data_IF_904568633301
#
_entry.id   IF_904568633301
#
_cell.length_a   1.000
_cell.length_b   1.000
_cell.length_c   1.000
_cell.angle_alpha   90.00
_cell.angle_beta   90.00
_cell.angle_gamma   90.00
#
_symmetry.space_group_name_H-M   'P 1'
#
loop_
_entity.id
_entity.type
_entity.pdbx_description
1 polymer ?
#
# COMPACT_ATOMS: atom_id res chain seq x y z
N UNK A 1 -16.33 13.58 -46.68
CA UNK A 1 -14.67 13.62 -46.46
C UNK A 1 -14.57 14.91 -46.07
N UNK A 2 -14.67 15.64 -46.66
CA UNK A 2 -14.12 17.37 -46.59
C UNK A 2 -14.33 18.22 -45.09
N UNK A 3 -15.59 17.78 -44.29
CA UNK A 3 -15.65 18.29 -43.10
C UNK A 3 -15.27 17.51 -42.29
N UNK A 4 -14.80 16.27 -42.11
CA UNK A 4 -13.80 15.33 -41.04
C UNK A 4 -12.39 16.19 -41.05
N UNK A 5 -11.98 16.29 -42.27
CA UNK A 5 -10.65 16.58 -42.38
C UNK A 5 -10.40 18.11 -42.24
N UNK A 6 -11.56 19.26 -42.66
CA UNK A 6 -11.34 20.52 -41.95
C UNK A 6 -11.25 20.45 -40.37
N UNK A 7 -12.36 19.36 -39.74
CA UNK A 7 -12.54 19.70 -38.29
C UNK A 7 -10.94 19.44 -37.73
N UNK A 8 -10.81 17.99 -38.46
CA UNK A 8 -9.27 17.03 -37.81
C UNK A 8 -7.87 18.78 -38.22
N UNK A 9 -7.99 19.21 -38.96
CA UNK A 9 -7.09 20.27 -39.51
C UNK A 9 -7.20 21.57 -38.03
N UNK A 10 -8.33 21.64 -38.02
CA UNK A 10 -8.91 22.76 -36.83
C UNK A 10 -8.09 22.22 -35.41
N UNK A 11 -8.65 20.74 -35.26
CA UNK A 11 -8.30 20.63 -34.28
C UNK A 11 -6.43 20.34 -33.64
N UNK A 12 -5.97 20.21 -34.84
CA UNK A 12 -4.89 19.76 -34.64
C UNK A 12 -3.45 21.20 -34.51
N UNK A 13 -4.62 22.24 -34.98
CA UNK A 13 -4.24 23.72 -34.72
C UNK A 13 -4.50 23.91 -33.44
N UNK A 14 -5.41 23.76 -32.85
CA UNK A 14 -5.88 23.93 -31.36
C UNK A 14 -4.66 23.13 -30.30
N UNK A 15 -4.13 21.76 -30.60
CA UNK A 15 -3.03 21.19 -29.81
C UNK A 15 -2.21 21.69 -29.81
N UNK A 16 -1.64 22.12 -31.50
CA UNK A 16 -0.45 22.82 -31.44
C UNK A 16 -0.46 24.30 -30.59
N UNK A 17 -1.57 25.39 -30.66
CA UNK A 17 -1.86 26.79 -29.85
C UNK A 17 -1.77 26.26 -28.07
N UNK A 18 -2.27 25.22 -27.67
CA UNK A 18 -1.96 24.29 -26.58
C UNK A 18 -0.63 24.01 -25.91
N UNK A 19 -0.24 23.10 -27.13
CA UNK A 19 1.21 23.03 -26.54
C UNK A 19 2.54 24.27 -26.74
N UNK A 20 1.99 25.28 -27.50
CA UNK A 20 3.31 26.33 -27.33
C UNK A 20 2.71 27.25 -26.27
N UNK A 21 1.59 27.19 -25.68
CA UNK A 21 0.66 27.49 -24.43
C UNK A 21 1.62 27.38 -23.00
N UNK A 22 1.63 25.90 -23.35
CA UNK A 22 1.96 25.15 -22.01
C UNK A 22 3.85 24.92 -21.52
N UNK A 23 4.27 25.25 -23.13
CA UNK A 23 5.60 25.50 -23.71
C UNK A 23 6.18 26.97 -22.37
N UNK A 24 5.23 27.87 -22.99
CA UNK A 24 5.01 29.07 -22.14
C UNK A 24 5.47 28.97 -20.50
N UNK A 25 3.96 28.43 -20.37
CA UNK A 25 3.64 28.37 -19.08
C UNK A 25 4.91 27.65 -18.12
N UNK A 26 5.67 26.66 -18.84
CA UNK A 26 7.35 25.69 -18.39
C UNK A 26 8.24 26.81 -18.27
N UNK A 27 8.04 27.99 -18.88
CA UNK A 27 9.31 28.41 -18.84
C UNK A 27 10.35 28.89 -20.38
N UNK A 28 9.65 27.61 -21.41
CA UNK A 28 10.55 27.50 -22.52
C UNK A 28 9.92 29.01 -23.62
N UNK A 29 10.90 29.39 -24.17
CA UNK A 29 10.34 30.14 -25.31
C UNK A 29 9.90 31.55 -25.00
N UNK A 30 10.54 31.98 -23.84
CA UNK A 30 9.78 33.64 -23.33
C UNK A 30 10.16 34.72 -24.05
N UNK A 31 11.26 34.48 -24.94
CA UNK A 31 12.46 35.23 -26.00
C UNK A 31 11.66 35.94 -26.49
N UNK A 32 10.10 35.64 -27.33
CA UNK A 32 8.85 36.20 -27.79
C UNK A 32 7.67 36.70 -27.09
N UNK A 33 8.10 36.79 -26.14
CA UNK A 33 6.92 37.12 -25.11
C UNK A 33 7.39 38.53 -24.75
N UNK A 34 5.85 39.38 -24.48
CA UNK A 34 6.10 41.22 -24.39
C UNK A 34 6.03 40.88 -22.59
N UNK A 35 6.35 42.00 -21.94
CA UNK A 35 6.77 42.01 -20.53
C UNK A 35 5.38 41.94 -19.95
N UNK A 36 4.38 42.36 -20.40
CA UNK A 36 2.54 42.19 -19.73
C UNK A 36 2.73 40.98 -20.17
N UNK A 37 2.86 39.66 -21.24
CA UNK A 37 2.69 38.50 -21.24
C UNK A 37 2.96 37.62 -19.92
N UNK A 38 3.85 38.32 -19.91
CA UNK A 38 4.97 37.58 -18.84
C UNK A 38 4.88 37.64 -17.25
N UNK A 39 4.06 39.14 -16.90
CA UNK A 39 3.16 39.73 -15.88
C UNK A 39 2.30 38.33 -15.82
N UNK A 40 1.41 38.55 -16.76
CA UNK A 40 -0.03 37.57 -16.45
C UNK A 40 0.21 36.06 -16.08
N UNK A 41 1.23 35.55 -17.29
CA UNK A 41 1.91 34.42 -17.11
C UNK A 41 2.29 34.15 -15.26
N UNK A 42 2.90 34.94 -14.92
CA UNK A 42 3.66 34.69 -13.18
C UNK A 42 2.56 35.04 -12.74
N UNK A 43 1.57 35.77 -12.41
CA UNK A 43 0.33 36.21 -11.87
C UNK A 43 -0.31 35.16 -11.76
N UNK A 44 -0.53 34.02 -12.73
CA UNK A 44 -1.38 32.98 -12.59
C UNK A 44 -0.60 32.13 -12.32
N UNK A 45 0.54 31.82 -12.37
CA UNK A 45 1.53 30.88 -12.16
C UNK A 45 1.27 30.75 -10.07
N UNK A 46 1.38 31.79 -10.17
CA UNK A 46 1.42 32.51 -8.30
C UNK A 46 0.45 31.74 -7.75
N UNK A 47 -0.62 32.25 -8.32
CA UNK A 47 -2.37 32.17 -8.17
C UNK A 47 -2.48 30.36 -7.73
N UNK A 48 -2.16 30.12 -9.30
CA UNK A 48 -2.41 28.63 -8.93
C UNK A 48 -1.50 27.45 -8.38
N UNK A 49 -0.05 27.95 -8.04
CA UNK A 49 0.74 27.26 -7.07
C UNK A 49 0.05 27.18 -5.67
N UNK A 50 -0.38 28.77 -5.39
CA UNK A 50 -0.83 28.80 -3.85
C UNK A 50 -1.73 28.52 -3.88
N UNK A 51 -3.34 27.67 -4.59
CA UNK A 51 -3.95 26.95 -4.54
C UNK A 51 -3.52 25.60 -4.46
N UNK A 52 -2.75 24.86 -5.01
CA UNK A 52 -1.98 23.71 -5.21
C UNK A 52 -1.68 23.54 -4.08
N UNK A 53 -0.42 24.39 -3.21
CA UNK A 53 0.33 23.92 -2.26
C UNK A 53 -0.69 24.23 -0.95
N UNK A 54 -1.82 25.20 -0.88
CA UNK A 54 -2.68 25.00 0.00
C UNK A 54 -3.60 23.59 0.35
N UNK A 55 -3.94 23.03 -0.99
CA UNK A 55 -4.32 21.23 -1.30
C UNK A 55 -3.79 20.65 -0.53
N UNK A 56 -2.64 20.80 -1.03
CA UNK A 56 -1.50 19.68 -0.60
C UNK A 56 -1.10 20.17 1.26
N UNK A 57 -1.21 20.85 1.44
CA UNK A 57 -0.81 21.14 2.70
C UNK A 57 -2.47 20.81 3.73
N UNK A 58 -3.57 20.88 3.34
CA UNK A 58 -4.70 20.56 3.90
C UNK A 58 -4.76 19.35 3.78
N UNK A 59 -4.35 18.45 2.60
CA UNK A 59 -4.46 16.98 2.59
C UNK A 59 -3.26 16.37 3.61
N UNK A 60 -2.21 16.52 3.12
CA UNK A 60 -1.13 16.21 4.46
C UNK A 60 -0.72 16.65 5.37
N UNK A 61 -2.23 17.63 6.06
CA UNK A 61 -2.80 17.91 7.65
C UNK A 61 -3.50 16.58 7.71
N UNK A 62 -4.58 16.18 6.92
CA UNK A 62 -5.50 15.47 7.07
C UNK A 62 -5.66 13.79 6.90
N UNK A 63 -3.94 13.48 6.23
CA UNK A 63 -3.56 11.77 6.40
C UNK A 63 -3.52 11.43 7.26
N UNK A 64 -2.61 11.95 8.36
CA UNK A 64 -2.21 11.10 9.43
C UNK A 64 -3.66 10.61 10.68
N UNK A 65 -4.36 11.77 10.54
CA UNK A 65 -6.15 11.22 11.30
C UNK A 65 -6.81 10.27 10.64
N UNK A 66 -6.62 10.44 9.28
CA UNK A 66 -7.60 9.76 8.51
C UNK A 66 -6.75 7.82 8.66
N UNK A 67 -5.54 7.65 8.68
CA UNK A 67 -4.52 6.84 8.44
C UNK A 67 -4.82 5.88 10.02
N UNK A 68 -4.76 6.50 10.95
CA UNK A 68 -5.28 6.49 12.28
C UNK A 68 -6.47 6.18 12.61
N UNK A 69 -7.20 6.85 11.70
CA UNK A 69 -8.98 6.04 11.98
C UNK A 69 -8.96 4.54 11.48
N UNK A 70 -8.37 4.29 10.45
CA UNK A 70 -8.70 2.91 9.61
C UNK A 70 -7.90 2.37 10.42
N UNK A 71 -6.59 2.40 10.81
CA UNK A 71 -5.89 1.49 11.53
C UNK A 71 -6.69 0.94 12.84
N UNK A 72 -6.94 2.09 13.19
CA UNK A 72 -7.51 1.62 15.12
C UNK A 72 -8.45 0.96 15.20
N UNK A 73 -9.46 0.94 13.79
CA UNK A 73 -11.18 -0.18 13.72
C UNK A 73 -10.54 -1.38 13.77
N UNK A 74 -9.35 -1.51 12.83
CA UNK A 74 -8.83 -2.85 12.43
C UNK A 74 -8.55 -3.70 13.58
N UNK A 75 -7.04 -2.99 13.52
CA UNK A 75 -6.74 -3.28 15.77
C UNK A 75 -7.47 -3.91 16.80
N UNK A 76 -8.58 -2.46 17.29
CA UNK A 76 -9.64 -3.07 17.50
C UNK A 76 -10.55 -4.03 17.45
N UNK A 77 -10.98 -4.50 15.70
CA UNK A 77 -11.73 -5.75 15.52
C UNK A 77 -10.83 -7.33 16.02
N UNK A 78 -9.18 -7.23 15.93
CA UNK A 78 -8.33 -7.91 15.91
C UNK A 78 -8.25 -8.35 17.35
N UNK A 79 -8.26 -7.09 18.20
CA UNK A 79 -7.76 -7.39 19.37
C UNK A 79 -9.00 -8.29 20.38
N UNK A 80 -10.70 -8.03 19.80
CA UNK A 80 -11.28 -8.14 20.57
C UNK A 80 -11.81 -9.81 19.95
N UNK A 81 -11.61 -10.36 18.50
CA UNK A 81 -11.56 -11.60 18.07
C UNK A 81 -10.50 -12.53 18.82
N UNK A 82 -8.95 -11.61 19.05
CA UNK A 82 -8.09 -12.20 19.86
C UNK A 82 -8.61 -12.65 21.58
N UNK A 83 -9.41 -11.87 22.37
CA UNK A 83 -9.93 -11.87 23.42
C UNK A 83 -10.67 -13.02 23.20
N UNK A 84 -11.51 -13.53 22.32
CA UNK A 84 -12.74 -14.14 22.11
C UNK A 84 -12.01 -15.63 21.75
N UNK A 85 -11.39 -15.80 21.29
CA UNK A 85 -10.55 -17.35 20.98
C UNK A 85 -9.61 -17.42 22.36
N UNK A 86 -9.20 -16.51 23.29
CA UNK A 86 -8.41 -16.77 24.25
C UNK A 86 -9.58 -17.75 25.13
N UNK A 87 -10.72 -16.91 25.62
CA UNK A 87 -11.44 -17.37 26.28
C UNK A 87 -12.38 -18.28 25.62
N UNK A 88 -12.51 -18.60 24.51
CA UNK A 88 -13.00 -20.15 24.08
C UNK A 88 -11.77 -21.23 23.85
N UNK A 89 -10.60 -20.83 24.13
CA UNK A 89 -9.65 -21.97 23.83
C UNK A 89 -9.66 -22.22 25.65
N UNK A 90 -9.71 -21.23 26.81
CA UNK A 90 -9.42 -21.74 27.55
C UNK A 90 -10.83 -22.87 28.48
N UNK A 91 -11.90 -21.78 27.67
CA UNK A 91 -13.15 -22.80 28.03
C UNK A 91 -12.66 -24.83 27.22
N UNK A 92 -12.08 -24.86 26.30
CA UNK A 92 -12.22 -26.08 26.18
C UNK A 92 -11.03 -26.80 26.71
N UNK A 93 -9.88 -26.29 27.26
CA UNK A 93 -8.96 -26.83 27.86
C UNK A 93 -9.78 -27.28 29.26
N UNK A 94 -10.89 -26.61 29.82
CA UNK A 94 -11.20 -26.77 30.97
C UNK A 94 -12.17 -28.47 30.93
N UNK A 95 -12.78 -28.10 29.43
CA UNK A 95 -13.66 -29.30 28.92
C UNK A 95 -12.86 -30.81 28.55
N UNK A 96 -11.60 -30.58 28.40
CA UNK A 96 -10.79 -31.59 27.88
C UNK A 96 -11.09 -32.88 29.52
N UNK A 97 -11.16 -33.99 29.49
CA UNK A 97 -11.17 -34.77 30.29
C UNK A 97 -9.82 -34.76 30.57
N UNK A 98 -9.45 -34.85 32.21
CA UNK A 98 -7.86 -34.66 32.72
C UNK A 98 -7.16 -36.21 32.10
N UNK A 99 -7.45 -36.83 31.23
CA UNK A 99 -6.48 -37.79 30.87
C UNK A 99 -5.62 -37.25 29.49
N UNK A 100 -5.91 -35.87 28.65
CA UNK A 100 -5.19 -35.54 27.90
C UNK A 100 -4.32 -34.02 28.46
N UNK A 101 -3.72 -34.01 29.41
CA UNK A 101 -3.06 -32.93 30.35
C UNK A 101 -1.11 -33.33 29.95
N UNK A 102 -0.80 -34.45 28.88
CA UNK A 102 0.23 -34.63 28.00
C UNK A 102 0.15 -34.90 26.78
N UNK A 103 0.41 -33.75 25.95
CA UNK A 103 1.54 -33.83 24.80
C UNK A 103 2.90 -34.63 25.02
N UNK A 104 2.57 -35.79 24.70
CA UNK A 104 3.76 -36.61 24.80
C UNK A 104 3.44 -37.23 22.96
N UNK A 105 4.51 -36.76 22.58
CA UNK A 105 4.48 -37.17 21.19
C UNK A 105 5.08 -39.03 21.06
N UNK A 106 3.93 -39.45 21.11
CA UNK A 106 3.62 -40.62 20.58
C UNK A 106 4.74 -41.30 19.72
N UNK A 107 5.93 -41.67 19.95
CA UNK A 107 7.19 -42.09 19.14
C UNK A 107 7.24 -44.00 19.16
N UNK A 108 6.24 -44.73 18.93
CA UNK A 108 6.08 -46.23 19.02
C UNK A 108 7.91 -46.68 19.33
N UNK A 109 7.89 -46.87 20.44
CA UNK A 109 9.15 -48.25 20.78
C UNK A 109 8.35 -49.50 20.71
N UNK A 110 8.80 -49.61 19.57
CA UNK A 110 8.93 -51.45 19.08
C UNK A 110 9.93 -51.96 19.81
N UNK A 111 10.31 -53.03 20.22
CA UNK A 111 11.16 -53.23 20.77
C UNK A 111 12.52 -53.33 19.86
N UNK A 112 13.71 -53.66 20.10
CA UNK A 112 14.71 -54.61 19.25
C UNK A 112 14.43 -56.04 19.59
N UNK A 113 14.41 -56.95 18.60
CA UNK A 113 14.70 -56.69 16.96
C UNK A 113 15.83 -55.05 16.85
N UNK A 114 16.87 -55.84 17.46
CA UNK A 114 18.27 -54.75 16.60
C UNK A 114 17.75 -53.19 17.40
N UNK A 115 19.18 -52.83 17.71
CA UNK A 115 19.28 -51.51 18.30
C UNK A 115 19.45 -50.45 16.92
N UNK A 116 19.06 -49.59 16.39
CA UNK A 116 19.43 -48.44 15.63
C UNK A 116 18.65 -46.81 16.52
N UNK A 117 19.30 -46.46 16.97
CA UNK A 117 18.77 -45.23 17.44
C UNK A 117 18.83 -43.91 16.36
N UNK A 118 17.43 -43.66 16.04
CA UNK A 118 17.31 -42.92 15.13
C UNK A 118 16.97 -41.62 15.71
N UNK A 119 17.47 -41.25 16.16
CA UNK A 119 17.19 -39.85 16.78
C UNK A 119 16.48 -38.90 15.60
N UNK A 120 15.37 -39.02 15.53
CA UNK A 120 14.24 -37.68 15.19
C UNK A 120 14.28 -36.35 15.96
N UNK A 121 15.38 -35.45 15.37
CA UNK A 121 15.15 -34.24 15.94
C UNK A 121 14.02 -33.14 14.96
N UNK A 122 12.81 -32.95 16.10
CA UNK A 122 12.19 -32.00 15.70
C UNK A 122 12.14 -31.08 15.30
N UNK A 123 12.92 -30.28 14.10
CA UNK A 123 13.01 -28.98 13.63
C UNK A 123 11.59 -28.43 13.18
N UNK A 124 11.18 -27.38 14.29
CA UNK A 124 10.01 -26.47 13.57
C UNK A 124 10.64 -25.41 13.81
N UNK A 125 10.98 -24.79 12.44
CA UNK A 125 11.57 -23.78 12.16
C UNK A 125 11.58 -23.90 10.31
N UNK A 126 11.84 -22.63 9.34
CA UNK A 126 11.82 -22.50 8.28
C UNK A 126 13.35 -23.09 7.81
N UNK A 127 12.67 -24.09 6.46
CA UNK A 127 13.60 -25.20 5.67
C UNK A 127 15.11 -24.52 5.61
N UNK A 128 15.83 -25.41 6.21
CA UNK A 128 17.61 -24.64 5.29
C UNK A 128 17.51 -25.17 3.67
N UNK A 129 17.70 -23.48 3.31
CA UNK A 129 17.63 -24.40 2.06
C UNK A 129 19.40 -24.75 1.40
N UNK A 130 19.30 -25.95 0.89
CA UNK A 130 20.75 -26.30 0.78
C UNK A 130 21.49 -25.63 -0.47
N UNK A 131 21.76 -24.65 -1.32
CA UNK A 131 22.20 -24.85 -2.27
C UNK A 131 23.09 -25.91 -2.70
N UNK A 132 23.22 -26.81 -3.96
CA UNK A 132 24.00 -27.09 -4.52
C UNK A 132 23.82 -26.69 -6.04
#
# INVERSE_FOLDING_TARGET
MLQLERGSASMAKQIELLDASQRKLLGHGLSSCTSEELQETESLLVRSLSLIRGKKLTSRKKWPKLQAQLWTNEIKHLKEKERLLLEENARLIEKLPAQEKGFVPYRSQIGQASDIDVETQLFIGLPEMRCS
#
